data_IF_908613482037
#
_entry.id   IF_908613482037
#
_cell.length_a   1.000
_cell.length_b   1.000
_cell.length_c   1.000
_cell.angle_alpha   90.00
_cell.angle_beta   90.00
_cell.angle_gamma   90.00
#
_symmetry.space_group_name_H-M   'P 1'
#
loop_
_entity.id
_entity.type
_entity.pdbx_description
1 polymer ?
#
# COMPACT_ATOMS: atom_id res chain seq x y z
N UNK A 1 7.07 48.30 -37.99
CA UNK A 1 8.68 47.46 -37.54
C UNK A 1 7.54 46.45 -37.47
N UNK A 2 7.55 45.40 -38.24
CA UNK A 2 8.49 44.48 -38.96
C UNK A 2 9.12 43.22 -37.73
N UNK A 3 9.11 41.92 -37.72
CA UNK A 3 8.75 40.92 -37.36
C UNK A 3 10.23 40.16 -37.95
N UNK A 4 10.99 38.88 -38.03
CA UNK A 4 10.87 37.83 -36.67
C UNK A 4 12.11 37.21 -36.11
N UNK A 5 11.87 36.26 -35.79
CA UNK A 5 12.57 34.79 -35.73
C UNK A 5 13.47 34.59 -34.24
N UNK A 6 13.20 33.17 -34.13
CA UNK A 6 12.77 31.64 -34.52
C UNK A 6 12.46 30.85 -33.48
N UNK A 7 11.83 29.93 -33.42
CA UNK A 7 11.14 28.37 -33.24
C UNK A 7 11.87 27.65 -31.84
N UNK A 8 11.66 26.37 -31.82
CA UNK A 8 10.59 25.52 -32.20
C UNK A 8 9.93 24.67 -30.91
N UNK A 9 9.26 24.04 -31.27
CA UNK A 9 8.34 23.06 -30.64
C UNK A 9 9.64 21.54 -30.22
N UNK A 10 9.52 20.75 -29.77
CA UNK A 10 10.13 19.96 -29.57
C UNK A 10 11.55 19.90 -29.01
N UNK A 11 11.53 19.05 -27.75
CA UNK A 11 12.56 18.44 -26.65
C UNK A 11 11.64 17.72 -25.74
N UNK A 12 10.74 16.52 -26.34
CA UNK A 12 10.96 15.72 -25.65
C UNK A 12 11.98 14.78 -25.57
N UNK A 13 13.10 14.27 -24.77
CA UNK A 13 14.16 13.61 -24.31
C UNK A 13 15.50 14.08 -23.86
N UNK A 14 15.44 14.18 -22.99
CA UNK A 14 17.29 13.93 -22.43
C UNK A 14 16.67 13.26 -21.15
N UNK A 15 16.89 12.21 -21.75
CA UNK A 15 17.34 10.83 -20.77
C UNK A 15 16.92 10.72 -19.57
N UNK A 16 16.61 9.17 -19.22
CA UNK A 16 16.60 8.53 -17.89
C UNK A 16 18.32 8.37 -17.71
N UNK A 17 18.53 8.64 -16.19
CA UNK A 17 19.84 8.23 -15.62
C UNK A 17 20.21 8.56 -14.56
N UNK A 18 18.96 8.03 -13.28
CA UNK A 18 20.10 8.00 -11.52
C UNK A 18 19.34 9.45 -11.22
N UNK A 19 18.58 9.13 -9.92
CA UNK A 19 17.91 9.89 -8.67
C UNK A 19 19.09 10.99 -8.68
N UNK A 20 19.09 12.02 -9.06
CA UNK A 20 19.97 13.23 -8.73
C UNK A 20 19.05 14.28 -8.63
N UNK A 21 19.27 15.32 -6.85
CA UNK A 21 18.19 15.97 -7.08
C UNK A 21 18.39 17.36 -7.72
N UNK A 22 18.00 18.10 -8.56
CA UNK A 22 18.29 19.24 -9.66
C UNK A 22 19.23 20.38 -8.63
N UNK A 23 20.48 20.73 -8.88
CA UNK A 23 21.51 21.27 -7.95
C UNK A 23 21.56 22.53 -7.46
N UNK A 24 19.98 23.59 -8.64
CA UNK A 24 19.12 24.28 -8.22
C UNK A 24 18.58 24.42 -7.17
N UNK A 25 18.13 23.00 -6.50
CA UNK A 25 17.58 23.19 -5.13
C UNK A 25 18.26 23.16 -4.03
N UNK A 26 19.30 22.19 -3.92
CA UNK A 26 20.36 22.52 -3.18
C UNK A 26 20.91 23.67 -2.34
N UNK A 27 20.58 24.98 -3.32
CA UNK A 27 21.23 25.92 -3.15
C UNK A 27 19.96 27.33 -2.67
N UNK A 28 18.87 27.36 -2.98
CA UNK A 28 17.87 27.77 -2.97
C UNK A 28 16.47 27.02 -2.01
N UNK A 29 16.66 25.82 -1.61
CA UNK A 29 15.40 25.18 -1.03
C UNK A 29 14.59 24.68 -1.82
N UNK A 30 13.53 24.09 -1.87
CA UNK A 30 12.56 23.32 -2.63
C UNK A 30 11.29 24.27 -2.03
N UNK A 31 10.52 24.65 -3.68
CA UNK A 31 9.51 25.37 -3.30
C UNK A 31 8.33 24.65 -2.18
N UNK A 32 8.11 25.17 -1.51
CA UNK A 32 6.79 24.61 -0.74
C UNK A 32 5.54 24.78 -1.12
N UNK A 33 5.38 22.68 -1.29
CA UNK A 33 4.37 21.94 -2.18
C UNK A 33 5.01 20.97 -2.91
N UNK A 34 6.10 21.06 -3.19
CA UNK A 34 6.37 19.60 -4.12
C UNK A 34 7.20 18.30 -3.12
N UNK A 35 6.56 18.03 -2.36
CA UNK A 35 6.91 16.47 -1.22
C UNK A 35 6.26 15.76 -1.39
N UNK A 36 6.09 15.19 -3.02
CA UNK A 36 5.30 14.22 -3.53
C UNK A 36 6.70 13.34 -4.72
N UNK A 37 7.83 13.45 -4.47
CA UNK A 37 8.94 12.73 -4.94
C UNK A 37 9.87 12.72 -3.63
N UNK A 38 9.70 11.78 -2.55
CA UNK A 38 10.93 11.30 -2.04
C UNK A 38 11.45 10.14 -2.60
N UNK A 39 12.37 9.44 -2.89
CA UNK A 39 13.02 8.47 -3.60
C UNK A 39 12.68 7.59 -2.25
N UNK A 40 12.83 6.07 -2.47
CA UNK A 40 12.91 5.12 -1.59
C UNK A 40 14.22 5.39 -0.84
N UNK A 41 13.76 5.59 0.46
CA UNK A 41 15.31 5.39 1.21
C UNK A 41 15.70 3.94 1.30
N UNK A 42 16.76 3.69 0.90
CA UNK A 42 17.56 2.48 1.08
C UNK A 42 17.93 2.92 2.59
N UNK A 43 17.58 2.32 3.26
CA UNK A 43 18.39 2.15 4.78
C UNK A 43 17.70 2.70 5.66
N UNK A 44 16.03 3.05 5.79
CA UNK A 44 15.22 2.53 7.00
C UNK A 44 15.67 1.09 7.90
N UNK A 45 15.70 1.10 8.86
CA UNK A 45 15.93 -0.06 10.08
C UNK A 45 15.10 -1.18 9.66
N UNK A 46 15.32 -2.54 9.65
CA UNK A 46 14.33 -3.47 9.68
C UNK A 46 13.23 -3.58 10.80
N UNK A 47 12.12 -2.82 10.28
CA UNK A 47 11.09 -3.25 11.00
C UNK A 47 10.37 -4.57 10.99
N UNK A 48 10.69 -5.45 12.31
CA UNK A 48 9.86 -6.59 12.31
C UNK A 48 8.45 -6.33 11.91
N UNK A 49 8.22 -6.42 10.76
CA UNK A 49 6.69 -6.07 9.59
C UNK A 49 6.90 -7.10 8.71
N UNK A 50 7.45 -9.23 9.35
CA UNK A 50 6.88 -10.07 8.10
C UNK A 50 5.19 -10.37 8.62
N UNK A 51 4.82 -10.43 10.01
CA UNK A 51 3.70 -11.15 10.24
C UNK A 51 2.59 -9.42 9.77
N UNK A 52 2.57 -8.33 10.55
CA UNK A 52 1.61 -7.20 10.60
C UNK A 52 1.56 -7.32 9.52
N UNK A 53 1.69 -6.30 8.51
CA UNK A 53 1.66 -6.05 6.88
C UNK A 53 0.48 -6.95 6.28
N UNK A 54 1.17 -8.17 6.48
CA UNK A 54 0.54 -9.42 5.56
C UNK A 54 -0.97 -9.40 6.15
N UNK A 55 -0.85 -9.78 7.16
CA UNK A 55 -2.31 -9.76 8.17
C UNK A 55 -3.10 -8.17 7.66
N UNK A 56 -2.62 -7.09 7.66
CA UNK A 56 -3.47 -6.12 7.50
C UNK A 56 -3.90 -5.83 5.73
N UNK A 57 -2.91 -6.66 5.02
CA UNK A 57 -3.13 -6.56 3.55
C UNK A 57 -4.07 -7.75 3.03
N UNK A 58 -4.30 -9.21 3.76
CA UNK A 58 -5.15 -10.05 3.56
C UNK A 58 -6.13 -9.61 4.36
N UNK A 59 -6.45 -9.01 5.58
CA UNK A 59 -7.88 -8.59 5.91
C UNK A 59 -8.84 -7.47 5.26
N UNK A 60 -8.31 -6.61 4.38
CA UNK A 60 -7.89 -5.54 3.53
C UNK A 60 -8.58 -6.19 2.15
N UNK A 61 -7.95 -7.53 1.55
CA UNK A 61 -9.32 -8.08 0.99
C UNK A 61 -9.88 -8.72 1.27
N UNK A 62 -10.29 -9.39 2.75
CA UNK A 62 -11.30 -9.92 2.88
C UNK A 62 -12.13 -9.17 3.27
N UNK A 63 -12.57 -7.91 3.69
CA UNK A 63 -13.27 -7.08 3.76
C UNK A 63 -13.92 -6.29 2.64
N UNK A 64 -12.82 -6.20 1.47
CA UNK A 64 -13.32 -6.18 0.35
C UNK A 64 -14.01 -7.04 -0.28
N UNK A 65 -13.92 -8.21 -0.53
CA UNK A 65 -14.60 -9.16 -0.81
C UNK A 65 -16.23 -9.82 0.02
N UNK A 66 -15.70 -9.17 1.38
CA UNK A 66 -17.40 -9.57 2.16
C UNK A 66 -17.94 -8.12 1.92
N UNK A 67 -17.89 -7.05 1.84
CA UNK A 67 -18.47 -5.53 1.86
C UNK A 67 -18.30 -4.82 0.59
N UNK A 68 -17.44 -5.16 -0.20
CA UNK A 68 -17.28 -4.06 -1.87
C UNK A 68 -16.20 -3.02 -1.51
N UNK A 69 -16.39 -2.41 0.55
CA UNK A 69 -15.76 -1.15 0.02
C UNK A 69 -14.99 -1.33 1.99
N UNK A 70 -13.82 -0.46 1.74
CA UNK A 70 -13.17 -0.82 3.41
C UNK A 70 -12.91 0.81 3.61
N UNK A 71 -12.94 0.96 4.98
CA UNK A 71 -12.45 1.61 5.56
C UNK A 71 -11.48 1.59 6.73
N UNK A 72 -10.75 2.32 7.25
CA UNK A 72 -9.72 1.95 7.82
C UNK A 72 -10.12 1.67 9.29
N UNK A 73 -11.52 2.51 9.67
CA UNK A 73 -12.75 1.88 11.21
C UNK A 73 -13.09 0.43 10.47
N UNK A 74 -13.13 0.04 9.35
CA UNK A 74 -13.47 -1.56 9.48
C UNK A 74 -12.34 -2.28 9.25
N UNK A 75 -11.26 -1.84 9.45
CA UNK A 75 -9.92 -2.82 9.64
C UNK A 75 -9.85 -3.13 11.45
N UNK A 76 -9.85 -1.42 11.91
CA UNK A 76 -9.66 -1.75 13.50
C UNK A 76 -10.85 -2.39 14.19
N UNK A 77 -12.02 -2.34 13.53
CA UNK A 77 -12.89 -3.31 14.09
C UNK A 77 -12.34 -4.59 14.00
N UNK A 78 -12.14 -5.22 12.74
CA UNK A 78 -11.94 -6.69 12.29
C UNK A 78 -10.95 -7.07 12.97
N UNK A 79 -10.02 -6.59 13.59
CA UNK A 79 -8.99 -6.86 13.92
C UNK A 79 -8.45 -6.58 15.24
N UNK A 80 -9.89 -5.89 16.13
CA UNK A 80 -9.79 -5.32 17.24
C UNK A 80 -8.95 -4.61 18.07
N UNK A 81 -8.16 -3.77 17.12
CA UNK A 81 -6.64 -2.71 17.28
C UNK A 81 -7.44 -1.22 17.29
N UNK A 82 -6.93 -0.58 17.99
CA UNK A 82 -7.04 0.83 18.15
C UNK A 82 -6.79 2.03 17.06
N UNK A 83 -7.92 3.01 16.88
CA UNK A 83 -7.88 3.51 15.42
C UNK A 83 -6.40 4.07 15.92
N UNK A 84 -5.72 4.69 16.39
CA UNK A 84 -4.17 5.30 15.90
C UNK A 84 -3.26 4.30 15.77
N UNK A 85 -3.50 2.94 16.55
CA UNK A 85 -2.60 1.50 15.40
C UNK A 85 -2.70 1.45 14.51
N UNK A 86 -4.24 1.51 13.90
CA UNK A 86 -4.31 1.31 12.48
C UNK A 86 -3.90 2.08 11.44
N UNK A 87 -4.36 3.75 12.24
CA UNK A 87 -4.10 4.85 11.12
C UNK A 87 -2.41 4.56 10.80
N UNK A 88 -1.36 4.43 12.00
CA UNK A 88 0.00 4.10 11.46
C UNK A 88 0.08 2.93 10.97
N UNK A 89 -0.59 1.60 11.05
CA UNK A 89 -0.61 0.90 10.18
C UNK A 89 -0.50 1.01 8.04
N UNK A 90 -1.89 1.42 8.45
CA UNK A 90 -2.65 2.39 6.99
C UNK A 90 -1.51 2.84 6.39
N UNK A 91 -0.63 4.17 7.10
CA UNK A 91 -0.10 5.70 6.80
C UNK A 91 1.29 4.51 6.43
N UNK A 92 2.04 3.06 6.96
CA UNK A 92 2.50 2.63 6.10
C UNK A 92 2.89 2.04 5.14
N UNK A 93 1.05 1.91 4.87
CA UNK A 93 1.48 0.31 3.71
C UNK A 93 0.84 0.97 2.12
N UNK A 94 0.70 2.51 3.14
CA UNK A 94 -0.42 3.36 1.62
C UNK A 94 2.08 3.84 1.61
N UNK A 95 2.59 4.84 2.25
CA UNK A 95 3.82 5.50 2.16
C UNK A 95 5.26 4.14 1.74
N UNK A 96 4.58 2.65 1.54
CA UNK A 96 4.94 1.76 0.59
C UNK A 96 4.36 0.82 -0.75
N UNK A 97 3.80 1.69 -1.02
CA UNK A 97 2.73 1.67 -2.01
C UNK A 97 1.85 0.63 -2.47
N UNK A 98 1.29 -0.32 -1.35
CA UNK A 98 0.53 -1.40 -1.27
C UNK A 98 -0.79 -1.09 -0.81
N UNK A 99 -0.63 0.23 -0.68
CA UNK A 99 -2.64 0.31 -0.43
C UNK A 99 -2.65 2.25 -0.80
N UNK A 100 -3.58 2.28 -1.74
CA UNK A 100 -3.94 3.77 -1.93
C UNK A 100 -5.34 4.43 -1.23
N UNK A 101 -5.59 5.40 -0.51
CA UNK A 101 -7.17 5.99 -0.07
C UNK A 101 -7.46 7.04 -1.01
N UNK A 102 -8.87 6.96 -1.22
CA UNK A 102 -9.40 8.02 -1.65
C UNK A 102 -9.60 9.11 -1.52
N UNK A 103 -10.63 9.94 -1.56
CA UNK A 103 -10.87 10.98 -1.19
C UNK A 103 -12.06 11.22 -0.27
N UNK A 104 -12.93 9.64 -0.32
CA UNK A 104 -13.98 9.52 0.21
C UNK A 104 -13.29 8.56 1.19
N UNK A 105 -12.00 8.22 1.60
CA UNK A 105 -11.67 7.62 2.82
C UNK A 105 -11.73 5.92 2.45
N UNK A 106 -12.04 5.39 1.49
CA UNK A 106 -11.62 3.76 0.80
C UNK A 106 -10.44 3.45 0.76
N UNK A 107 -10.17 2.39 0.69
CA UNK A 107 -9.21 1.85 1.02
C UNK A 107 -8.86 1.04 -0.26
N UNK A 108 -7.64 1.06 -0.75
CA UNK A 108 -7.65 0.30 -2.82
C UNK A 108 -6.55 -0.43 -2.51
N UNK A 109 -6.16 -1.55 -2.63
CA UNK A 109 -5.19 -2.32 -2.46
C UNK A 109 -4.37 -2.43 -3.64
N UNK A 110 -3.42 -1.74 -4.12
CA UNK A 110 -2.40 -1.34 -4.96
C UNK A 110 -1.88 -3.09 -5.61
N UNK A 111 -1.15 -2.68 -6.94
CA UNK A 111 -0.94 -4.23 -7.42
C UNK A 111 -0.16 -5.33 -6.60
N UNK A 112 1.38 -4.28 -5.81
CA UNK A 112 2.32 -5.34 -5.06
C UNK A 112 1.30 -5.37 -3.71
N UNK A 113 0.70 -4.42 -3.57
CA UNK A 113 -0.51 -5.39 -2.17
C UNK A 113 -0.96 -6.10 -2.53
N UNK A 114 -2.23 -6.07 -3.25
CA UNK A 114 -2.71 -7.39 -4.09
C UNK A 114 -2.25 -8.81 -4.26
N UNK A 115 -1.22 -8.84 -4.60
CA UNK A 115 -0.41 -10.01 -4.93
C UNK A 115 0.13 -10.72 -3.41
N UNK A 116 0.49 -10.06 -2.97
CA UNK A 116 1.02 -10.53 -1.33
C UNK A 116 -0.75 -10.57 -0.58
N UNK A 117 -1.68 -9.98 -0.94
CA UNK A 117 -2.74 -10.10 -0.01
C UNK A 117 -3.34 -11.56 -0.71
N UNK A 118 -3.39 -11.64 -1.71
CA UNK A 118 -4.16 -13.18 -2.54
C UNK A 118 -3.24 -14.18 -2.10
N UNK A 119 -1.91 -14.33 -2.16
CA UNK A 119 -0.97 -15.24 -1.88
C UNK A 119 -1.46 -15.47 -0.46
N UNK A 120 -1.79 -14.93 0.77
CA UNK A 120 -1.95 -15.23 2.39
C UNK A 120 -3.44 -15.43 2.04
N UNK A 121 -4.39 -15.05 1.51
CA UNK A 121 -6.01 -15.49 1.33
C UNK A 121 -6.00 -16.68 0.78
N UNK A 122 -5.95 -17.04 -0.64
CA UNK A 122 -5.42 -18.59 -0.84
C UNK A 122 -4.57 -19.62 -0.06
N UNK A 123 -4.07 -19.29 0.50
CA UNK A 123 -3.29 -20.20 1.90
C UNK A 123 -4.00 -20.17 3.20
N UNK A 124 -4.92 -19.17 3.51
CA UNK A 124 -5.53 -19.08 4.66
C UNK A 124 -6.92 -19.94 3.98
N UNK A 125 -7.30 -20.09 2.60
CA UNK A 125 -8.31 -21.00 2.46
C UNK A 125 -8.14 -22.17 2.14
N UNK A 126 -7.16 -22.27 1.50
CA UNK A 126 -6.48 -24.07 1.91
C UNK A 126 -6.60 -24.53 3.19
N UNK A 127 -5.99 -23.56 4.02
CA UNK A 127 -5.71 -24.29 5.34
C UNK A 127 -7.74 -24.40 5.94
N UNK A 128 -8.34 -23.53 5.73
CA UNK A 128 -10.00 -23.42 6.69
C UNK A 128 -10.28 -24.82 5.89
N UNK A 129 -10.46 -25.13 4.33
CA UNK A 129 -10.99 -26.15 3.82
C UNK A 129 -9.88 -27.57 4.21
N UNK A 130 -8.93 -27.43 4.45
CA UNK A 130 -8.28 -28.39 5.19
C UNK A 130 -9.05 -28.52 6.63
N UNK A 131 -8.90 -27.87 7.19
CA UNK A 131 -9.46 -27.98 8.49
C UNK A 131 -11.02 -28.38 8.66
N UNK A 132 -11.74 -27.62 7.68
CA UNK A 132 -12.94 -28.57 7.46
C UNK A 132 -13.02 -29.55 7.27
N UNK A 133 -12.51 -30.44 6.20
CA UNK A 133 -12.60 -31.81 5.66
C UNK A 133 -11.79 -32.42 7.01
N UNK A 134 -11.29 -32.43 8.04
CA UNK A 134 -10.70 -32.70 9.53
C UNK A 134 -12.01 -33.00 10.44
N UNK A 135 -13.13 -32.25 9.77
CA UNK A 135 -14.14 -32.07 10.45
C UNK A 135 -14.61 -30.99 11.74
N UNK A 136 -13.38 -30.22 11.59
CA UNK A 136 -13.28 -28.51 12.40
C UNK A 136 -14.76 -28.06 12.21
N UNK A 137 -15.35 -27.23 12.51
CA UNK A 137 -16.26 -26.42 12.38
C UNK A 137 -15.74 -25.35 11.54
N UNK A 138 -16.28 -24.63 10.92
CA UNK A 138 -15.75 -23.74 9.14
C UNK A 138 -15.34 -22.57 10.19
N UNK A 139 -16.04 -22.04 11.11
CA UNK A 139 -15.76 -20.55 12.17
C UNK A 139 -14.42 -20.65 12.50
N UNK A 140 -14.49 -22.17 13.58
CA UNK A 140 -13.19 -22.44 14.09
C UNK A 140 -12.06 -22.31 12.67
N UNK A 141 -12.26 -23.35 11.88
CA UNK A 141 -10.96 -23.55 10.87
C UNK A 141 -11.06 -22.33 10.31
N UNK A 142 -11.23 -21.14 9.50
CA UNK A 142 -11.12 -19.74 9.55
C UNK A 142 -9.92 -19.15 10.34
N UNK A 143 -10.69 -19.22 11.54
CA UNK A 143 -9.60 -18.69 12.51
C UNK A 143 -8.22 -19.19 12.94
N UNK A 144 -8.94 -20.67 12.94
CA UNK A 144 -6.93 -21.21 13.25
C UNK A 144 -6.59 -20.84 11.83
N UNK A 145 -7.00 -21.24 11.16
CA UNK A 145 -6.07 -21.07 9.39
C UNK A 145 -5.66 -19.92 9.20
N UNK A 146 -6.19 -18.58 10.06
CA UNK A 146 -5.65 -17.02 10.44
C UNK A 146 -4.07 -17.34 10.92
N UNK A 147 -3.65 -18.25 11.80
CA UNK A 147 -2.76 -18.37 12.84
C UNK A 147 -1.22 -18.86 12.22
N UNK A 148 -1.52 -19.46 10.91
CA UNK A 148 -0.90 -20.58 10.22
C UNK A 148 0.31 -20.21 8.65
#
# INVERSE_FOLDING_TARGET
MQRPLSHPKDNLNFLAGHGSVPRFWLQNGAPRGIVKYIPYRKGAVPMKIHESAEDYLEKILMLQEQKGSVRSIDIAVAMGFSKPSVSVAMKNLRENGYISVDGDGYIHLEEPGMVIARRIYDRHRKLTQFFVALGVDPEVAAHDACKI
#
